data_IF_044683546528
#
_entry.id   IF_044683546528
#
_cell.length_a   1.000
_cell.length_b   1.000
_cell.length_c   1.000
_cell.angle_alpha   90.00
_cell.angle_beta   90.00
_cell.angle_gamma   90.00
#
_symmetry.space_group_name_H-M   'P 1'
#
loop_
_entity.id
_entity.type
_entity.pdbx_description
1 polymer ?
#
# COMPACT_ATOMS: atom_id res chain seq x y z
N UNK A 1 16.50 -1.11 -3.85
CA UNK A 1 15.34 -1.13 -2.94
C UNK A 1 14.56 0.44 -3.00
N UNK A 2 15.05 1.45 -3.70
CA UNK A 2 14.84 2.50 -3.69
C UNK A 2 13.39 2.92 -4.65
N UNK A 3 13.80 2.06 -5.63
CA UNK A 3 12.48 2.40 -6.50
C UNK A 3 11.37 1.52 -5.94
N UNK A 4 11.36 0.44 -5.83
CA UNK A 4 9.88 0.16 -4.89
C UNK A 4 9.58 0.55 -3.70
N UNK A 5 10.75 1.33 -2.80
CA UNK A 5 10.28 1.91 -1.34
C UNK A 5 9.39 3.20 -1.96
N UNK A 6 9.70 4.07 -3.06
CA UNK A 6 9.54 5.55 -3.84
C UNK A 6 8.20 5.18 -4.40
N UNK A 7 7.77 3.81 -4.81
CA UNK A 7 6.58 3.18 -5.49
C UNK A 7 5.33 3.05 -4.35
N UNK A 8 5.99 2.57 -3.36
CA UNK A 8 4.83 2.00 -2.35
C UNK A 8 4.65 3.48 -1.53
N UNK A 9 5.44 4.06 -1.36
CA UNK A 9 5.28 5.60 -1.13
C UNK A 9 4.36 6.33 -1.84
N UNK A 10 4.28 6.78 -3.35
CA UNK A 10 3.42 7.25 -4.44
C UNK A 10 2.50 6.55 -3.60
N UNK A 11 1.88 5.17 -3.48
CA UNK A 11 0.89 4.41 -3.81
C UNK A 11 0.34 5.04 -2.20
N UNK A 12 1.05 4.97 -1.37
CA UNK A 12 0.31 5.40 0.68
C UNK A 12 0.05 6.95 0.18
N UNK A 13 0.77 8.13 -0.58
CA UNK A 13 0.43 9.07 -0.29
C UNK A 13 -1.14 9.23 -1.49
N UNK A 14 -0.83 8.50 -2.61
CA UNK A 14 -2.40 8.54 -3.58
C UNK A 14 -3.48 8.11 -2.26
N UNK A 15 -3.20 7.06 -1.04
CA UNK A 15 -4.59 6.60 -0.65
C UNK A 15 -4.90 7.62 0.57
N UNK A 16 -3.83 8.26 1.02
CA UNK A 16 -4.12 9.38 2.18
C UNK A 16 -4.91 10.54 1.19
N UNK A 17 -4.32 10.99 0.05
CA UNK A 17 -5.01 11.99 -0.30
C UNK A 17 -6.76 11.45 -0.38
N UNK A 18 -6.85 10.08 -1.08
CA UNK A 18 -8.47 9.88 -1.39
C UNK A 18 -9.50 9.58 -0.22
N UNK A 19 -8.66 9.14 0.89
CA UNK A 19 -9.03 9.22 2.08
C UNK A 19 -9.79 10.61 2.95
N UNK A 20 -9.27 11.77 2.33
CA UNK A 20 -9.40 13.36 2.76
C UNK A 20 -10.69 13.33 2.13
N UNK A 21 -10.48 13.09 0.78
CA UNK A 21 -11.58 13.38 -0.45
C UNK A 21 -13.19 12.50 0.49
N UNK A 22 -13.03 11.40 0.04
CA UNK A 22 -14.07 10.24 0.94
C UNK A 22 -14.15 10.65 2.16
N UNK A 23 -13.61 11.55 3.09
CA UNK A 23 -14.11 10.93 4.54
C UNK A 23 -15.09 10.61 5.38
N UNK A 24 -16.50 11.34 4.76
CA UNK A 24 -17.74 10.59 4.72
C UNK A 24 -18.12 9.44 4.31
N UNK A 25 -17.50 8.87 3.21
CA UNK A 25 -18.09 7.95 2.21
C UNK A 25 -17.69 6.82 3.11
N UNK A 26 -17.70 5.89 3.76
CA UNK A 26 -17.06 4.43 3.94
C UNK A 26 -17.28 3.75 2.98
N UNK A 27 -18.05 3.53 1.96
CA UNK A 27 -18.08 2.54 0.69
C UNK A 27 -16.80 2.90 0.31
N UNK A 28 -16.81 4.45 -0.17
CA UNK A 28 -15.71 4.54 -1.27
C UNK A 28 -14.18 4.82 -0.64
N UNK A 29 -14.18 4.99 1.47
CA UNK A 29 -12.83 4.28 1.77
C UNK A 29 -12.75 3.29 1.57
N UNK A 30 -13.30 2.13 1.97
CA UNK A 30 -13.21 0.64 1.87
C UNK A 30 -12.68 0.37 0.24
N UNK A 31 -12.80 0.65 -0.76
CA UNK A 31 -13.08 0.87 -2.34
C UNK A 31 -11.24 0.95 -2.27
N UNK A 32 -10.87 2.51 -1.76
CA UNK A 32 -9.93 3.06 -2.15
C UNK A 32 -8.71 2.18 -1.05
N UNK A 33 -9.36 1.66 0.15
CA UNK A 33 -8.17 0.74 0.72
C UNK A 33 -7.98 -0.69 0.34
N UNK A 34 -8.95 -1.24 -0.28
CA UNK A 34 -8.72 -2.72 -1.41
C UNK A 34 -8.10 -2.32 -2.29
N UNK A 35 -8.11 -1.27 -3.37
CA UNK A 35 -7.78 -0.83 -4.76
C UNK A 35 -5.85 -0.70 -3.54
N UNK A 36 -6.06 0.38 -3.06
CA UNK A 36 -4.52 0.56 -2.42
C UNK A 36 -3.29 -0.87 -2.09
N UNK A 37 -3.96 -1.88 -1.40
CA UNK A 37 -3.39 -3.08 -1.30
C UNK A 37 -3.58 -4.04 -2.64
N UNK A 38 -4.07 -3.90 -3.67
CA UNK A 38 -4.02 -4.61 -4.77
C UNK A 38 -3.35 -3.70 -5.62
N UNK A 39 -3.00 -2.38 -5.73
CA UNK A 39 -1.51 -2.27 -5.62
C UNK A 39 -0.61 -2.50 -5.83
N UNK A 40 -0.08 -2.32 -4.36
CA UNK A 40 0.84 -2.95 -3.86
C UNK A 40 1.31 -4.78 -3.83
N UNK A 41 0.18 -5.33 -4.06
CA UNK A 41 0.56 -6.36 -4.05
C UNK A 41 1.03 -6.88 -5.70
N UNK A 42 -0.12 -6.34 -6.87
CA UNK A 42 0.51 -6.47 -8.03
C UNK A 42 1.75 -6.02 -8.41
N UNK A 43 2.48 -5.18 -7.16
CA UNK A 43 3.93 -4.66 -7.60
C UNK A 43 4.87 -6.13 -7.18
N UNK A 44 4.57 -6.43 -5.83
CA UNK A 44 5.32 -7.56 -5.95
C UNK A 44 5.15 -9.02 -5.79
N UNK A 45 3.97 -8.83 -6.89
CA UNK A 45 3.83 -10.60 -7.77
C UNK A 45 4.80 -10.56 -8.81
N UNK A 46 5.21 -9.55 -9.36
CA UNK A 46 6.39 -9.14 -10.73
C UNK A 46 7.67 -9.47 -10.38
N UNK A 47 7.80 -9.52 -8.88
CA UNK A 47 9.51 -10.20 -8.39
C UNK A 47 9.56 -11.10 -7.93
N UNK A 48 8.48 -12.25 -7.59
CA UNK A 48 8.58 -13.36 -7.27
C UNK A 48 9.87 -14.18 -7.48
N UNK A 49 11.14 -14.08 -7.55
CA UNK A 49 12.21 -14.89 -7.41
C UNK A 49 12.53 -14.79 -5.80
N UNK A 50 12.44 -16.22 -5.55
CA UNK A 50 12.78 -16.45 -3.81
C UNK A 50 13.97 -15.97 -3.52
N UNK A 51 14.42 -15.15 -3.63
CA UNK A 51 16.15 -14.67 -3.49
C UNK A 51 15.59 -13.66 -2.26
N UNK A 52 17.22 -13.47 -1.27
CA UNK A 52 17.35 -12.05 -0.64
C UNK A 52 16.47 -10.68 -0.77
N UNK A 53 16.23 -10.55 -2.03
CA UNK A 53 15.80 -9.22 -2.55
C UNK A 53 14.18 -9.62 -2.50
N UNK A 54 13.39 -10.63 -2.32
CA UNK A 54 12.10 -10.64 -2.39
C UNK A 54 11.63 -10.82 -1.43
N UNK A 55 12.63 -11.46 -0.32
CA UNK A 55 12.84 -10.99 0.94
C UNK A 55 12.70 -9.41 1.60
N UNK A 56 13.61 -8.80 1.21
CA UNK A 56 13.17 -7.41 1.62
C UNK A 56 11.99 -6.79 1.23
N UNK A 57 12.07 -6.97 -0.37
CA UNK A 57 10.90 -6.15 -1.21
C UNK A 57 9.31 -6.88 0.31
N UNK A 58 8.89 -7.80 0.43
CA UNK A 58 7.96 -8.44 1.41
C UNK A 58 7.94 -7.51 2.90
N UNK A 59 9.02 -7.41 3.16
CA UNK A 59 8.95 -6.77 4.18
C UNK A 59 8.64 -5.11 4.49
N UNK A 60 9.29 -4.69 3.31
CA UNK A 60 8.91 -3.23 2.72
C UNK A 60 7.06 -3.14 2.33
N UNK A 61 6.53 -3.97 1.56
CA UNK A 61 5.15 -4.25 1.63
C UNK A 61 4.52 -4.07 2.68
N UNK A 62 4.91 -5.24 3.61
CA UNK A 62 4.08 -4.95 5.04
C UNK A 62 4.15 -4.07 5.51
N UNK A 63 5.10 -3.43 5.70
CA UNK A 63 5.03 -1.76 6.30
C UNK A 63 4.41 -0.89 6.11
N UNK A 64 4.44 -1.23 4.86
CA UNK A 64 3.28 -0.25 4.04
C UNK A 64 2.33 -0.41 4.18
N UNK A 65 1.74 -1.94 4.04
CA UNK A 65 0.48 -2.29 4.70
C UNK A 65 -0.10 -1.72 5.95
N UNK A 66 0.78 -2.07 6.96
CA UNK A 66 0.58 -1.90 8.25
C UNK A 66 0.19 -0.29 8.04
N UNK A 67 0.92 0.77 7.37
CA UNK A 67 0.86 2.07 7.53
C UNK A 67 -0.64 2.28 6.94
N UNK A 68 -1.08 1.80 5.77
CA UNK A 68 -2.20 1.85 5.45
C UNK A 68 -3.33 1.39 6.03
N UNK A 69 -3.07 0.26 6.68
CA UNK A 69 -4.43 -0.18 7.81
C UNK A 69 -4.29 0.41 8.98
N UNK A 70 -3.47 1.45 9.39
CA UNK A 70 -3.65 2.34 10.45
C UNK A 70 -3.88 3.64 9.92
N UNK A 71 -3.33 4.17 8.90
CA UNK A 71 -4.69 5.23 8.18
C UNK A 71 -6.50 5.02 8.03
N UNK A 72 -6.30 4.05 7.56
CA UNK A 72 -7.48 3.74 7.06
C UNK A 72 -8.57 3.24 8.54
N UNK A 73 -8.24 2.62 9.19
CA UNK A 73 -9.08 3.08 10.72
C UNK A 73 -8.56 4.36 11.68
N UNK A 74 -7.58 4.86 11.36
CA UNK A 74 -7.71 6.30 12.02
C UNK A 74 -6.90 5.89 13.21
N UNK A 75 -6.04 5.25 13.41
CA UNK A 75 -5.44 5.09 14.57
C UNK A 75 -3.39 5.45 14.25
#
# INVERSE_FOLDING_TARGET
MSYFEERFQQIYEKFLFSLKIYGYDSSRRETCYQDCLGEMDSLFLRHDNHDRFAKKLLDCKNAFQRKVKKAYLGI
#
